data_IF_333489667018
#
_entry.id   IF_333489667018
#
_cell.length_a   1.000
_cell.length_b   1.000
_cell.length_c   1.000
_cell.angle_alpha   90.00
_cell.angle_beta   90.00
_cell.angle_gamma   90.00
#
_symmetry.space_group_name_H-M   'P 1'
#
loop_
_entity.id
_entity.type
_entity.pdbx_description
1 polymer ?
#
# COMPACT_ATOMS: atom_id res chain seq x y z
N UNK A 1 7.09 -5.12 -62.88
CA UNK A 1 5.89 -4.80 -61.34
C UNK A 1 6.28 -3.37 -60.87
N UNK A 2 7.73 -3.21 -60.66
CA UNK A 2 8.40 -2.01 -60.28
C UNK A 2 7.82 -0.73 -60.51
N UNK A 3 7.51 -0.82 -62.23
CA UNK A 3 7.01 0.39 -62.71
C UNK A 3 5.45 0.73 -62.59
N UNK A 4 5.14 -0.13 -62.79
CA UNK A 4 2.88 -0.31 -62.07
C UNK A 4 3.04 0.45 -61.14
N UNK A 5 3.94 -0.39 -60.12
CA UNK A 5 3.82 0.22 -58.62
C UNK A 5 4.47 1.84 -58.46
N UNK A 6 5.14 1.90 -59.09
CA UNK A 6 5.51 3.73 -59.02
C UNK A 6 4.42 4.40 -59.98
N UNK A 7 3.80 4.34 -60.75
CA UNK A 7 2.78 4.80 -61.74
C UNK A 7 1.30 4.65 -61.06
N UNK A 8 1.08 4.02 -59.91
CA UNK A 8 0.01 3.99 -59.39
C UNK A 8 0.22 4.65 -58.02
N UNK A 9 1.53 4.74 -57.53
CA UNK A 9 1.61 5.97 -56.44
C UNK A 9 1.72 6.90 -56.93
N UNK A 10 2.00 7.50 -58.24
CA UNK A 10 1.70 8.81 -58.77
C UNK A 10 0.32 9.36 -58.81
N UNK A 11 -0.55 8.26 -59.51
CA UNK A 11 -1.83 8.37 -59.28
C UNK A 11 -2.38 8.52 -58.04
N UNK A 12 -2.49 8.15 -57.03
CA UNK A 12 -2.95 8.26 -55.98
C UNK A 12 -2.28 9.21 -55.17
N UNK A 13 -1.53 9.96 -55.53
CA UNK A 13 -0.77 11.63 -54.94
C UNK A 13 -2.12 12.12 -55.45
N UNK A 14 -2.28 12.28 -56.60
CA UNK A 14 -3.58 12.69 -57.37
C UNK A 14 -5.01 12.78 -57.01
N UNK A 15 -5.66 11.99 -56.54
CA UNK A 15 -6.96 11.61 -55.87
C UNK A 15 -7.34 11.33 -55.03
N UNK A 16 -6.90 12.38 -53.63
CA UNK A 16 -6.82 12.71 -52.43
C UNK A 16 -6.35 13.51 -51.71
N UNK A 17 -7.20 13.90 -50.74
CA UNK A 17 -6.44 14.92 -49.64
C UNK A 17 -5.40 13.54 -48.49
N UNK A 18 -5.16 12.61 -49.10
CA UNK A 18 -4.26 12.09 -48.14
C UNK A 18 -2.76 12.45 -48.07
N UNK A 19 -2.26 13.19 -49.28
CA UNK A 19 -1.15 13.80 -50.06
C UNK A 19 -1.30 14.94 -48.54
N UNK A 20 -1.85 15.38 -48.03
CA UNK A 20 -1.65 16.33 -46.56
C UNK A 20 -1.18 15.81 -45.63
N UNK A 21 -1.90 14.38 -45.24
CA UNK A 21 -1.98 13.81 -43.91
C UNK A 21 -0.90 12.66 -44.31
N UNK A 22 -0.65 12.23 -44.99
CA UNK A 22 0.25 10.66 -45.14
C UNK A 22 2.25 11.10 -45.36
N UNK A 23 2.80 11.73 -43.83
CA UNK A 23 4.02 12.11 -44.06
C UNK A 23 5.08 10.80 -44.88
N UNK A 24 4.35 9.35 -45.19
CA UNK A 24 5.38 8.20 -45.84
C UNK A 24 5.04 8.61 -47.08
N UNK A 25 4.50 9.17 -47.97
CA UNK A 25 4.51 9.96 -49.43
C UNK A 25 5.58 11.25 -49.52
N UNK A 26 5.61 11.85 -49.10
CA UNK A 26 6.66 13.45 -48.78
C UNK A 26 7.19 13.01 -47.37
N UNK A 27 8.39 12.18 -47.56
CA UNK A 27 9.25 13.07 -46.14
C UNK A 27 9.82 14.12 -46.63
N UNK A 28 9.57 15.41 -46.44
CA UNK A 28 9.98 16.61 -46.60
C UNK A 28 9.68 17.24 -45.18
N UNK A 29 9.84 17.67 -44.50
CA UNK A 29 10.23 17.98 -42.83
C UNK A 29 9.27 19.49 -43.75
N UNK A 30 7.67 19.60 -43.23
CA UNK A 30 7.10 20.27 -43.44
C UNK A 30 7.70 21.35 -42.25
N UNK A 31 8.01 22.76 -42.57
CA UNK A 31 8.07 23.65 -41.31
C UNK A 31 6.93 23.80 -41.24
N UNK A 32 6.43 23.37 -39.79
CA UNK A 32 5.16 23.75 -39.10
C UNK A 32 5.39 25.46 -38.55
N UNK A 33 6.36 26.13 -39.38
CA UNK A 33 6.35 27.62 -39.17
C UNK A 33 5.73 28.51 -39.84
N UNK A 34 4.53 27.93 -40.98
CA UNK A 34 3.71 28.71 -41.74
C UNK A 34 2.11 29.00 -41.19
N UNK A 35 2.37 29.03 -40.02
CA UNK A 35 0.75 29.73 -38.62
C UNK A 35 1.50 30.46 -37.75
N UNK A 36 2.13 31.79 -38.21
CA UNK A 36 2.39 32.62 -36.79
C UNK A 36 1.53 33.10 -36.54
N UNK A 37 1.11 32.33 -35.25
CA UNK A 37 0.61 32.90 -34.04
C UNK A 37 1.82 33.33 -33.49
N UNK A 38 1.77 34.72 -32.84
CA UNK A 38 2.56 35.55 -32.29
C UNK A 38 2.78 34.78 -30.57
N UNK A 39 2.22 34.09 -30.63
CA UNK A 39 2.32 33.76 -28.87
C UNK A 39 2.62 31.95 -28.58
N UNK A 40 2.99 31.68 -29.67
CA UNK A 40 3.60 29.71 -29.16
C UNK A 40 4.69 29.65 -28.90
N UNK A 41 5.34 29.57 -27.77
CA UNK A 41 7.05 29.28 -27.31
C UNK A 41 6.84 27.49 -27.17
N UNK A 42 8.02 26.94 -26.91
CA UNK A 42 8.03 25.81 -27.04
C UNK A 42 9.28 25.43 -26.68
N UNK A 43 9.36 24.81 -25.42
CA UNK A 43 10.73 24.60 -24.46
C UNK A 43 11.00 22.80 -24.60
N UNK A 44 12.10 22.43 -25.14
CA UNK A 44 12.28 20.84 -24.79
C UNK A 44 12.42 20.27 -23.71
N UNK A 45 11.96 19.82 -22.74
CA UNK A 45 11.73 18.67 -21.79
C UNK A 45 12.92 17.77 -21.90
N UNK A 46 12.65 16.82 -22.67
CA UNK A 46 13.65 15.44 -23.01
C UNK A 46 13.38 14.68 -24.08
N UNK A 47 14.35 14.16 -24.41
CA UNK A 47 14.30 13.13 -25.35
C UNK A 47 14.89 11.84 -25.31
N UNK A 48 13.94 10.84 -25.73
CA UNK A 48 14.13 9.26 -25.58
C UNK A 48 14.07 8.41 -26.88
N UNK A 49 14.63 7.16 -26.65
CA UNK A 49 14.62 6.53 -27.89
C UNK A 49 12.80 5.64 -28.31
N UNK A 50 12.21 5.91 -27.00
CA UNK A 50 10.97 5.87 -27.55
C UNK A 50 10.18 7.05 -27.83
N UNK A 51 10.40 8.32 -27.86
CA UNK A 51 9.84 9.49 -28.39
C UNK A 51 10.49 10.99 -27.65
N UNK A 52 10.23 12.06 -27.92
CA UNK A 52 10.47 13.76 -27.22
C UNK A 52 9.19 14.12 -26.55
N UNK A 53 9.88 14.97 -25.88
CA UNK A 53 8.81 15.64 -24.83
C UNK A 53 9.28 17.26 -24.92
N UNK A 54 8.28 17.88 -24.67
CA UNK A 54 8.34 19.30 -24.86
C UNK A 54 7.37 20.27 -23.77
N UNK A 55 7.09 21.24 -23.90
CA UNK A 55 6.45 22.24 -23.17
C UNK A 55 6.21 23.50 -23.98
N UNK A 56 4.42 23.60 -24.25
CA UNK A 56 4.08 24.45 -25.41
C UNK A 56 3.52 25.60 -24.77
N UNK A 57 4.39 26.44 -24.83
CA UNK A 57 3.55 27.65 -23.73
C UNK A 57 2.95 28.52 -24.84
N UNK A 58 1.42 29.01 -25.18
CA UNK A 58 0.55 29.58 -25.44
C UNK A 58 0.12 31.19 -25.39
N UNK A 59 0.48 30.90 -24.45
CA UNK A 59 0.69 32.66 -23.48
C UNK A 59 1.90 32.60 -22.04
N UNK A 60 3.02 33.39 -22.23
CA UNK A 60 3.65 33.86 -20.94
C UNK A 60 2.78 33.99 -19.63
N UNK A 61 3.82 33.06 -18.44
CA UNK A 61 2.86 33.03 -17.38
C UNK A 61 2.95 35.05 -17.07
N UNK A 62 1.36 35.43 -16.61
CA UNK A 62 1.32 37.06 -16.41
C UNK A 62 1.90 36.94 -15.01
N UNK A 63 2.54 38.13 -15.00
CA UNK A 63 3.41 38.30 -13.29
C UNK A 63 2.09 38.54 -12.32
N UNK A 64 1.63 37.68 -11.86
CA UNK A 64 0.40 37.08 -10.56
C UNK A 64 1.90 36.63 -10.02
N UNK A 65 1.88 37.06 -8.91
CA UNK A 65 2.80 36.06 -7.79
C UNK A 65 2.96 34.60 -7.79
N UNK A 66 3.91 34.40 -7.50
CA UNK A 66 3.98 32.88 -7.41
C UNK A 66 3.46 31.86 -6.53
N UNK A 67 2.54 31.32 -6.34
CA UNK A 67 1.91 30.63 -5.56
C UNK A 67 1.98 29.61 -5.56
N UNK A 68 3.21 28.56 -5.67
CA UNK A 68 3.44 27.32 -5.52
C UNK A 68 1.76 26.17 -5.66
N UNK A 69 0.60 26.52 -6.09
CA UNK A 69 -0.32 25.23 -5.68
C UNK A 69 -0.10 24.39 -6.09
N UNK A 70 1.47 23.61 -5.88
CA UNK A 70 1.13 22.41 -5.28
C UNK A 70 0.22 22.31 -3.76
N UNK A 71 -0.77 21.77 -3.69
CA UNK A 71 -1.02 21.27 -2.31
C UNK A 71 0.08 20.29 -1.92
N UNK A 72 1.09 20.96 -1.13
CA UNK A 72 2.09 19.99 -0.15
C UNK A 72 1.07 19.36 0.44
N UNK A 73 0.76 18.11 0.74
CA UNK A 73 0.44 18.07 1.94
C UNK A 73 0.95 18.12 2.95
N UNK A 74 0.21 18.56 4.16
CA UNK A 74 0.89 19.41 5.46
C UNK A 74 1.78 18.05 6.07
N UNK A 75 2.78 18.33 6.07
CA UNK A 75 3.84 17.41 6.45
C UNK A 75 2.93 16.75 8.36
N UNK A 76 2.35 16.55 8.80
CA UNK A 76 1.77 15.96 9.88
C UNK A 76 1.77 14.66 10.18
N UNK A 77 3.01 14.04 9.68
CA UNK A 77 3.31 13.14 9.98
C UNK A 77 3.88 12.56 11.54
N UNK A 78 4.55 13.92 12.02
CA UNK A 78 4.92 13.30 13.07
C UNK A 78 4.46 12.95 14.60
N UNK A 79 3.28 13.78 14.83
CA UNK A 79 2.71 13.53 15.75
C UNK A 79 1.42 12.62 15.88
N UNK A 80 1.14 12.22 14.44
CA UNK A 80 0.33 10.91 14.52
C UNK A 80 1.34 9.63 14.71
N UNK A 81 2.58 9.75 14.60
CA UNK A 81 3.73 8.35 14.69
C UNK A 81 3.66 7.86 16.35
N UNK A 82 3.82 8.84 17.26
CA UNK A 82 3.62 8.72 18.32
C UNK A 82 2.79 8.23 19.23
N UNK A 83 1.62 8.98 19.56
CA UNK A 83 0.23 8.68 19.47
C UNK A 83 -0.19 6.85 18.92
N UNK A 84 0.10 6.70 17.39
CA UNK A 84 0.20 5.23 17.17
C UNK A 84 0.71 4.33 18.07
N UNK A 85 2.57 4.83 18.17
CA UNK A 85 3.25 3.85 18.81
C UNK A 85 2.96 3.88 20.27
N UNK A 86 2.21 4.49 20.71
CA UNK A 86 1.60 4.24 22.21
C UNK A 86 0.55 3.65 22.50
N UNK A 87 -0.18 3.54 21.29
CA UNK A 87 -1.84 2.85 21.24
C UNK A 87 -1.07 1.32 21.28
N UNK A 88 0.06 1.30 19.83
CA UNK A 88 -0.16 -0.38 19.99
C UNK A 88 0.96 -0.98 21.72
N UNK A 89 1.91 0.00 22.02
CA UNK A 89 2.42 -0.66 23.56
C UNK A 89 1.30 -0.92 24.31
N UNK A 90 0.65 0.23 24.68
CA UNK A 90 -1.09 -0.10 25.56
C UNK A 90 -1.28 -1.37 25.33
N UNK A 91 -2.02 -1.54 24.11
CA UNK A 91 -2.41 -3.43 23.14
C UNK A 91 -1.19 -4.11 23.77
N UNK A 92 -0.65 -3.67 23.61
CA UNK A 92 0.53 -5.46 23.87
C UNK A 92 0.65 -5.37 25.88
N UNK A 93 0.66 -4.10 26.25
CA UNK A 93 1.00 -4.65 28.13
C UNK A 93 -0.45 -5.14 28.35
N UNK A 94 -1.35 -4.41 27.69
CA UNK A 94 -2.69 -5.23 28.29
C UNK A 94 -2.87 -6.65 27.87
N UNK A 95 -2.62 -6.86 26.60
CA UNK A 95 -2.79 -8.61 25.99
C UNK A 95 -1.75 -8.82 27.11
N UNK A 96 -0.31 -8.91 27.42
CA UNK A 96 0.43 -9.34 28.31
C UNK A 96 -0.49 -9.45 29.91
N UNK A 97 -0.78 -8.82 30.10
CA UNK A 97 -1.28 -8.53 31.44
C UNK A 97 -2.56 -9.74 31.64
N UNK A 98 -3.36 -9.74 30.67
CA UNK A 98 -4.53 -10.86 30.55
C UNK A 98 -4.05 -11.69 30.36
N UNK A 99 -2.97 -12.21 29.63
CA UNK A 99 -2.29 -13.86 29.33
C UNK A 99 -1.88 -13.90 30.96
N UNK A 100 -1.09 -13.25 31.81
CA UNK A 100 -0.55 -14.10 32.70
C UNK A 100 -2.04 -13.74 33.87
N UNK A 101 -3.28 -13.11 33.87
CA UNK A 101 -4.14 -12.95 34.75
C UNK A 101 -5.13 -14.52 34.25
N UNK A 102 -5.06 -14.94 32.98
CA UNK A 102 -5.77 -15.98 32.96
C UNK A 102 -4.87 -17.39 33.23
N UNK A 103 -3.61 -17.23 32.85
CA UNK A 103 -2.31 -18.36 33.62
C UNK A 103 -2.69 -18.84 35.28
N UNK A 104 -2.43 -17.83 36.22
CA UNK A 104 -2.84 -17.55 37.47
C UNK A 104 -3.99 -17.99 37.64
N UNK A 105 -5.27 -17.59 37.46
CA UNK A 105 -6.32 -18.03 37.43
C UNK A 105 -6.78 -19.71 37.01
N UNK A 106 -6.03 -20.04 36.17
CA UNK A 106 -6.21 -21.58 35.88
C UNK A 106 -5.07 -22.38 36.70
N UNK A 107 -3.77 -21.34 37.28
CA UNK A 107 -3.09 -22.62 38.12
C UNK A 107 -3.64 -22.71 39.49
N UNK A 108 -4.30 -21.42 39.92
CA UNK A 108 -5.17 -21.49 40.99
C UNK A 108 -6.69 -22.28 41.13
N UNK A 109 -6.98 -22.27 39.88
CA UNK A 109 -7.92 -23.47 39.90
C UNK A 109 -8.23 -24.74 39.62
N UNK A 110 -6.91 -25.15 39.44
CA UNK A 110 -6.42 -26.23 39.27
C UNK A 110 -5.93 -26.78 40.27
N UNK A 111 -5.40 -25.94 41.57
CA UNK A 111 -4.68 -26.07 42.87
C UNK A 111 -5.49 -26.66 43.39
N UNK A 112 -6.44 -25.82 43.78
CA UNK A 112 -7.77 -26.45 44.20
C UNK A 112 -8.63 -27.35 44.40
N UNK A 113 -8.82 -27.94 43.13
CA UNK A 113 -9.16 -29.08 42.63
C UNK A 113 -7.95 -30.25 42.99
N UNK A 114 -7.02 -30.03 42.73
CA UNK A 114 -5.91 -30.92 43.34
C UNK A 114 -5.86 -30.98 44.73
N UNK A 115 -6.04 -29.79 45.91
CA UNK A 115 -6.07 -29.34 47.21
C UNK A 115 -7.06 -30.83 47.58
N UNK A 116 -8.62 -30.07 47.20
CA UNK A 116 -9.80 -30.93 47.56
C UNK A 116 -9.93 -32.94 47.18
N UNK A 117 -8.72 -33.13 46.34
CA UNK A 117 -8.76 -34.33 45.48
C UNK A 117 -7.82 -35.21 46.61
N UNK A 118 -6.51 -34.32 47.40
CA UNK A 118 -5.89 -34.65 48.61
C UNK A 118 -6.56 -34.93 49.45
N UNK A 119 -7.44 -34.14 50.08
CA UNK A 119 -8.27 -34.00 51.36
C UNK A 119 -9.16 -35.38 50.97
N UNK A 120 -10.11 -35.89 50.45
CA UNK A 120 -10.49 -36.68 49.94
C UNK A 120 -9.68 -38.01 50.28
N UNK A 121 -8.35 -38.06 49.82
CA UNK A 121 -7.82 -39.45 49.97
C UNK A 121 -6.97 -39.39 51.50
N UNK A 122 -6.75 -38.32 52.25
CA UNK A 122 -6.69 -38.19 53.14
C UNK A 122 -7.15 -38.79 54.07
N UNK A 123 -8.99 -38.28 54.27
CA UNK A 123 -9.59 -38.77 54.84
C UNK A 123 -10.44 -39.82 54.10
N UNK A 124 -9.83 -40.50 53.08
CA UNK A 124 -10.72 -42.31 53.29
C UNK A 124 -8.72 -43.30 53.67
N UNK A 125 -7.76 -43.02 53.67
CA UNK A 125 -6.79 -43.32 54.69
C UNK A 125 -6.49 -43.27 56.07
N UNK A 126 -7.73 -42.45 56.58
CA UNK A 126 -8.17 -41.80 57.95
C UNK A 126 -9.03 -43.12 58.56
N UNK A 127 -10.11 -42.80 57.48
CA UNK A 127 -11.04 -44.16 57.63
C UNK A 127 -10.78 -45.67 57.83
N UNK A 128 -9.80 -45.81 56.62
CA UNK A 128 -9.32 -47.03 56.94
C UNK A 128 -8.43 -47.66 58.12
N UNK A 129 -7.25 -46.39 59.06
CA UNK A 129 -7.06 -46.55 59.90
C UNK A 129 -7.88 -46.91 61.12
N UNK A 130 -8.59 -45.80 61.29
CA UNK A 130 -10.01 -45.89 62.13
C UNK A 130 -10.60 -47.28 62.47
N UNK A 131 -10.86 -47.81 60.80
CA UNK A 131 -11.86 -49.38 60.89
C UNK A 131 -10.71 -50.37 61.57
N UNK A 132 -9.33 -50.10 61.43
CA UNK A 132 -7.91 -51.34 62.21
C UNK A 132 -8.35 -51.14 63.23
N UNK A 133 -7.81 -50.21 63.67
CA UNK A 133 -8.35 -49.81 65.45
C UNK A 133 -8.87 -50.28 65.88
N UNK A 134 -10.68 -50.35 65.48
CA UNK A 134 -12.27 -50.99 66.02
C UNK A 134 -11.82 -51.78 66.21
N UNK A 135 -10.85 -52.50 65.00
CA UNK A 135 -11.13 -54.35 65.04
C UNK A 135 -10.16 -54.89 66.04
N UNK A 136 -8.73 -54.02 66.32
CA UNK A 136 -7.91 -54.32 67.53
C UNK A 136 -8.43 -54.36 68.69
N UNK A 137 -9.34 -52.92 69.04
CA UNK A 137 -9.84 -52.59 70.07
C UNK A 137 -11.27 -53.92 70.47
N UNK A 138 -11.79 -54.45 69.69
CA UNK A 138 -12.92 -55.40 69.58
C UNK A 138 -13.06 -56.77 69.62
N UNK A 139 -11.64 -57.64 69.34
CA UNK A 139 -11.15 -58.84 69.30
C UNK A 139 -10.50 -58.55 70.20
#
# INVERSE_FOLDING_TARGET
>A
MAKTAMAYKEKMKELSMLSLICSCFYPEPRNINIYTYDDMEVKQINKRASGQAFELILKPPSPISEAPRTLASPKKKDLSLEENNNFSKMAEEKLILKMEQIKENREANLAAIIERLQEKERHAAEVRRNKELQVELSG
#
